data_IF_752905758802
#
_entry.id   IF_752905758802
#
_cell.length_a   1.000
_cell.length_b   1.000
_cell.length_c   1.000
_cell.angle_alpha   90.00
_cell.angle_beta   90.00
_cell.angle_gamma   90.00
#
_symmetry.space_group_name_H-M   'P 1'
#
loop_
_entity.id
_entity.type
_entity.pdbx_description
1 polymer ?
#
# COMPACT_ATOMS: atom_id res chain seq x y z
N UNK A 1 -63.76 -48.96 -8.55
CA UNK A 1 -64.28 -48.44 -9.36
C UNK A 1 -63.34 -48.11 -10.68
N UNK A 2 -62.58 -48.80 -11.27
CA UNK A 2 -63.76 -48.65 -12.63
C UNK A 2 -62.01 -48.18 -14.02
N UNK A 3 -61.54 -48.67 -14.41
CA UNK A 3 -61.60 -48.96 -16.50
C UNK A 3 -61.59 -47.67 -16.72
N UNK A 4 -60.71 -47.36 -18.27
CA UNK A 4 -60.18 -48.52 -19.01
C UNK A 4 -59.38 -47.99 -20.14
N UNK A 5 -58.42 -48.15 -20.35
CA UNK A 5 -57.84 -48.21 -21.70
C UNK A 5 -58.72 -47.77 -22.73
N UNK A 6 -57.66 -46.78 -23.98
CA UNK A 6 -58.13 -47.19 -25.02
C UNK A 6 -56.82 -46.58 -26.53
N UNK A 7 -55.96 -47.22 -27.07
CA UNK A 7 -55.65 -47.03 -28.25
C UNK A 7 -55.10 -45.49 -29.02
N UNK A 8 -54.19 -45.83 -29.43
CA UNK A 8 -53.75 -45.86 -30.79
C UNK A 8 -53.85 -44.07 -31.95
N UNK A 9 -52.69 -43.99 -32.54
CA UNK A 9 -52.41 -44.06 -34.01
C UNK A 9 -52.39 -42.09 -34.40
N UNK A 10 -51.15 -41.84 -34.94
CA UNK A 10 -51.23 -40.85 -35.55
C UNK A 10 -49.16 -40.68 -36.25
N UNK A 11 -48.64 -41.73 -36.69
CA UNK A 11 -47.33 -41.42 -37.16
C UNK A 11 -47.20 -40.49 -38.07
N UNK A 12 -46.85 -39.18 -38.06
CA UNK A 12 -46.97 -37.75 -39.45
C UNK A 12 -45.29 -38.27 -39.59
N UNK A 13 -45.07 -38.66 -40.76
CA UNK A 13 -43.55 -38.22 -41.26
C UNK A 13 -43.75 -37.00 -41.63
N UNK A 14 -42.49 -36.85 -41.26
CA UNK A 14 -42.24 -35.53 -41.67
C UNK A 14 -41.12 -34.60 -40.44
N UNK A 15 -40.27 -34.78 -40.87
CA UNK A 15 -38.63 -34.25 -39.56
C UNK A 15 -37.46 -35.08 -40.03
N UNK A 16 -37.10 -35.64 -41.01
CA UNK A 16 -35.83 -36.30 -41.60
C UNK A 16 -34.72 -35.21 -41.97
N UNK A 17 -35.08 -33.72 -41.55
CA UNK A 17 -34.41 -32.48 -42.23
C UNK A 17 -33.54 -31.79 -41.10
N UNK A 18 -33.50 -32.19 -40.13
CA UNK A 18 -33.42 -31.57 -38.73
C UNK A 18 -32.05 -32.01 -38.36
N UNK A 19 -31.31 -32.71 -38.94
CA UNK A 19 -29.70 -33.46 -38.33
C UNK A 19 -28.44 -33.27 -38.75
N UNK A 20 -28.78 -32.53 -39.68
CA UNK A 20 -27.52 -32.02 -41.24
C UNK A 20 -27.01 -30.83 -40.34
N UNK A 21 -27.25 -29.99 -39.54
CA UNK A 21 -26.27 -28.65 -38.72
C UNK A 21 -26.13 -29.14 -37.19
N UNK A 22 -26.38 -30.27 -36.78
CA UNK A 22 -25.42 -30.55 -35.18
C UNK A 22 -24.14 -30.77 -35.29
N UNK A 23 -23.40 -31.44 -36.34
CA UNK A 23 -22.28 -31.98 -36.25
C UNK A 23 -21.25 -31.12 -36.70
N UNK A 24 -21.18 -29.61 -36.40
CA UNK A 24 -20.05 -29.13 -37.10
C UNK A 24 -19.77 -27.95 -35.57
N UNK A 25 -19.88 -28.32 -34.57
CA UNK A 25 -19.93 -27.60 -33.25
C UNK A 25 -19.00 -28.27 -32.32
N UNK A 26 -19.15 -29.86 -32.50
CA UNK A 26 -18.20 -30.38 -31.58
C UNK A 26 -16.68 -30.74 -32.07
N UNK A 27 -16.09 -30.23 -32.74
CA UNK A 27 -14.58 -30.24 -33.36
C UNK A 27 -13.77 -29.10 -33.30
N UNK A 28 -14.31 -27.82 -32.89
CA UNK A 28 -13.48 -26.54 -32.48
C UNK A 28 -13.79 -26.45 -30.97
N UNK A 29 -14.43 -27.24 -30.18
CA UNK A 29 -14.11 -27.14 -28.65
C UNK A 29 -13.13 -27.61 -27.97
N UNK A 30 -12.61 -28.63 -28.41
CA UNK A 30 -11.68 -29.84 -28.47
C UNK A 30 -10.21 -29.29 -28.61
N UNK A 31 -9.86 -28.17 -29.01
CA UNK A 31 -8.35 -27.40 -29.32
C UNK A 31 -8.36 -26.27 -28.81
N UNK A 32 -9.13 -26.10 -27.28
CA UNK A 32 -8.53 -25.07 -26.37
C UNK A 32 -8.35 -25.22 -25.44
N UNK A 33 -8.16 -26.04 -24.84
CA UNK A 33 -7.91 -27.39 -23.61
C UNK A 33 -6.72 -28.14 -23.82
N UNK A 34 -5.80 -27.37 -24.63
CA UNK A 34 -4.02 -28.04 -23.94
C UNK A 34 -3.08 -26.91 -24.08
N UNK A 35 -3.03 -25.25 -23.33
CA UNK A 35 -1.93 -24.83 -23.00
C UNK A 35 -2.17 -24.21 -21.66
N UNK A 36 -2.84 -24.94 -20.53
CA UNK A 36 -2.75 -24.77 -19.11
C UNK A 36 -2.00 -25.97 -17.92
N UNK A 37 -1.53 -26.65 -18.78
CA UNK A 37 -0.02 -27.18 -18.04
C UNK A 37 0.73 -26.02 -17.80
N UNK A 38 0.39 -25.12 -16.55
CA UNK A 38 0.64 -24.64 -15.64
C UNK A 38 2.39 -25.08 -15.43
N UNK A 39 3.30 -24.43 -15.50
CA UNK A 39 4.72 -25.19 -14.90
C UNK A 39 4.09 -25.89 -13.41
N UNK A 40 4.37 -26.79 -12.81
CA UNK A 40 3.74 -27.37 -11.88
C UNK A 40 4.20 -26.43 -10.63
N UNK A 41 4.00 -26.33 -9.66
CA UNK A 41 4.25 -25.07 -8.42
C UNK A 41 5.61 -25.67 -7.66
N UNK A 42 6.22 -26.56 -7.40
CA UNK A 42 7.00 -27.28 -7.15
C UNK A 42 8.42 -27.15 -7.86
N UNK A 43 8.55 -26.53 -9.94
CA UNK A 43 9.15 -26.24 -10.40
C UNK A 43 9.46 -25.29 -10.13
N UNK A 44 8.57 -24.17 -10.33
CA UNK A 44 8.68 -22.52 -9.66
C UNK A 44 9.60 -22.26 -8.37
N UNK A 45 9.22 -23.27 -7.35
CA UNK A 45 9.21 -22.84 -6.37
C UNK A 45 11.36 -23.15 -6.07
N UNK A 46 11.59 -24.43 -7.40
CA UNK A 46 12.96 -24.29 -7.14
C UNK A 46 13.65 -23.30 -7.46
N UNK A 47 13.29 -22.45 -8.95
CA UNK A 47 13.78 -21.66 -9.37
C UNK A 47 13.77 -20.25 -8.34
N UNK A 48 12.60 -19.65 -7.59
CA UNK A 48 12.98 -18.97 -6.99
C UNK A 48 13.68 -18.81 -5.67
N UNK A 49 13.85 -20.18 -5.06
CA UNK A 49 14.50 -20.20 -4.20
C UNK A 49 16.01 -19.17 -4.15
N UNK A 50 16.67 -19.86 -4.76
CA UNK A 50 18.07 -19.60 -5.01
C UNK A 50 18.39 -17.77 -5.29
N UNK A 51 17.51 -17.19 -5.85
CA UNK A 51 16.93 -15.62 -6.18
C UNK A 51 16.66 -14.96 -5.10
N UNK A 52 15.92 -15.49 -4.10
CA UNK A 52 15.18 -15.09 -2.83
C UNK A 52 16.38 -14.99 -1.85
N UNK A 53 17.59 -16.30 -1.53
CA UNK A 53 19.00 -16.99 -0.97
C UNK A 53 19.70 -15.23 -1.23
N UNK A 54 20.09 -15.42 -2.70
CA UNK A 54 21.08 -14.59 -2.69
C UNK A 54 20.94 -12.90 -3.09
N UNK A 55 19.43 -12.29 -3.20
CA UNK A 55 18.97 -11.46 -2.38
C UNK A 55 19.01 -11.16 -1.27
N UNK A 56 18.47 -11.63 -0.11
CA UNK A 56 18.98 -12.00 1.01
C UNK A 56 20.56 -11.61 1.15
N UNK A 57 21.58 -12.29 0.77
CA UNK A 57 22.88 -12.45 1.40
C UNK A 57 23.22 -10.76 0.59
N UNK A 58 22.59 -10.32 -0.19
CA UNK A 58 22.97 -9.36 -1.09
C UNK A 58 22.73 -7.72 -0.28
N UNK A 59 21.47 -7.84 0.46
CA UNK A 59 21.30 -7.10 1.64
C UNK A 59 21.49 -7.17 2.56
N UNK A 60 21.89 -8.00 3.30
CA UNK A 60 23.06 -8.36 4.43
C UNK A 60 24.26 -7.52 4.10
N UNK A 61 24.99 -7.56 2.65
CA UNK A 61 26.05 -6.77 2.18
C UNK A 61 25.82 -5.46 2.18
N UNK A 62 24.52 -4.45 2.39
CA UNK A 62 23.57 -3.84 1.68
C UNK A 62 24.13 -2.71 0.42
N UNK A 63 24.25 -4.24 -0.49
CA UNK A 63 23.97 -4.51 -2.51
C UNK A 63 22.48 -4.17 -2.54
N UNK A 64 22.27 -3.00 -2.19
CA UNK A 64 20.63 -3.05 -2.39
C UNK A 64 20.09 -2.67 -3.94
N UNK A 65 20.86 -2.35 -4.59
CA UNK A 65 20.13 -2.37 -6.01
C UNK A 65 20.24 -3.71 -6.22
N UNK A 66 21.00 -4.53 -6.29
CA UNK A 66 21.48 -5.62 -6.57
C UNK A 66 20.48 -7.04 -5.83
N UNK A 67 20.02 -6.99 -4.73
CA UNK A 67 19.22 -7.17 -4.07
C UNK A 67 17.91 -6.98 -4.68
N UNK A 68 17.39 -5.63 -5.02
CA UNK A 68 16.14 -5.51 -5.77
C UNK A 68 16.07 -6.23 -7.11
N UNK A 69 16.80 -6.23 -8.11
CA UNK A 69 16.89 -7.53 -9.24
C UNK A 69 16.86 -8.83 -9.13
N UNK A 70 17.05 -9.23 -7.60
CA UNK A 70 17.21 -10.60 -7.72
C UNK A 70 15.58 -10.98 -7.22
N UNK A 71 14.97 -9.94 -5.98
CA UNK A 71 13.62 -10.37 -5.77
C UNK A 71 12.44 -9.74 -7.14
N UNK A 72 13.09 -8.89 -7.89
CA UNK A 72 12.37 -8.80 -8.95
C UNK A 72 12.28 -10.28 -10.13
N UNK A 73 13.26 -10.56 -10.02
CA UNK A 73 13.38 -11.85 -10.80
C UNK A 73 13.01 -13.18 -10.40
N UNK A 74 13.06 -12.63 -9.06
CA UNK A 74 11.92 -14.06 -8.07
C UNK A 74 10.54 -13.80 -8.28
N UNK A 75 9.96 -12.80 -8.65
CA UNK A 75 8.30 -12.13 -8.72
C UNK A 75 8.08 -12.60 -10.04
N UNK A 76 8.63 -12.34 -11.15
CA UNK A 76 9.15 -12.81 -12.49
C UNK A 76 9.04 -14.44 -12.93
N UNK A 77 9.06 -15.38 -11.92
CA UNK A 77 9.43 -16.41 -12.14
C UNK A 77 7.88 -17.17 -11.43
N UNK A 78 8.36 -16.66 -10.53
CA UNK A 78 6.34 -16.52 -8.99
C UNK A 78 5.82 -15.38 -8.37
N UNK A 79 4.91 -14.77 -9.35
CA UNK A 79 3.69 -13.26 -8.94
C UNK A 79 3.88 -13.88 -7.81
N UNK A 80 3.28 -15.38 -6.93
CA UNK A 80 2.36 -15.82 -5.91
C UNK A 80 3.46 -16.11 -5.10
N UNK A 81 5.27 -15.19 -4.88
CA UNK A 81 6.00 -15.73 -3.95
C UNK A 81 5.92 -14.51 -3.08
N UNK A 82 5.31 -14.96 -2.43
CA UNK A 82 4.86 -13.56 -1.04
C UNK A 82 6.32 -13.07 0.10
N UNK A 83 7.33 -14.31 -0.33
CA UNK A 83 8.35 -13.73 0.12
C UNK A 83 9.11 -12.58 -0.39
N UNK A 84 9.19 -12.87 -1.85
CA UNK A 84 9.64 -12.36 -2.94
C UNK A 84 9.14 -11.09 -2.94
N UNK A 85 7.85 -10.27 -2.65
CA UNK A 85 6.95 -9.10 -2.48
C UNK A 85 7.75 -8.75 -1.13
N UNK A 86 7.85 -9.48 -0.24
CA UNK A 86 7.93 -8.58 0.93
C UNK A 86 9.64 -8.11 1.39
N UNK A 87 10.49 -8.90 0.01
CA UNK A 87 11.75 -8.51 0.30
C UNK A 87 12.16 -7.25 -0.49
N UNK A 88 11.35 -7.29 -1.43
CA UNK A 88 11.28 -6.54 -2.22
C UNK A 88 10.99 -5.05 -1.84
N UNK A 89 9.54 -4.87 -1.23
CA UNK A 89 9.07 -3.76 -0.01
C UNK A 89 10.02 -3.33 0.80
N UNK A 90 10.81 -4.81 1.62
CA UNK A 90 11.65 -4.07 2.81
C UNK A 90 12.76 -3.37 2.10
N UNK A 91 13.40 -3.82 0.87
CA UNK A 91 14.85 -3.23 0.05
C UNK A 91 14.32 -1.85 -0.16
N UNK A 92 13.14 -1.51 -0.90
CA UNK A 92 12.98 -0.64 -1.06
C UNK A 92 13.12 0.52 -0.08
N UNK A 93 12.16 -0.11 0.95
CA UNK A 93 12.48 1.01 2.23
C UNK A 93 13.83 0.94 2.60
N UNK A 94 14.23 0.08 2.77
CA UNK A 94 16.24 0.91 3.22
C UNK A 94 16.81 1.28 2.24
N UNK A 95 16.27 1.42 1.03
CA UNK A 95 17.04 2.79 -0.53
C UNK A 95 16.10 3.75 0.13
N UNK A 96 14.50 4.01 0.53
CA UNK A 96 14.10 4.86 0.89
C UNK A 96 15.11 5.62 1.76
N UNK A 97 14.99 5.17 2.99
CA UNK A 97 15.66 5.37 4.01
C UNK A 97 17.45 6.25 3.94
N UNK A 98 17.69 5.89 2.77
CA UNK A 98 19.13 6.39 2.17
C UNK A 98 18.75 7.80 1.61
N UNK A 99 17.30 7.68 0.93
CA UNK A 99 17.22 8.86 0.49
C UNK A 99 17.57 8.67 -1.12
N UNK A 100 17.37 7.43 -1.18
CA UNK A 100 17.35 6.98 -3.01
C UNK A 100 15.97 6.67 -3.38
N UNK A 101 15.57 7.67 -3.43
CA UNK A 101 14.01 7.19 -3.98
C UNK A 101 13.55 7.21 -5.60
N UNK A 102 14.44 7.92 -6.14
CA UNK A 102 13.99 8.63 -7.22
C UNK A 102 14.63 7.59 -8.12
N UNK A 103 16.09 7.19 -7.97
CA UNK A 103 17.29 6.74 -8.83
C UNK A 103 16.12 5.01 -8.33
N UNK A 104 15.81 4.43 -7.67
CA UNK A 104 14.97 2.89 -7.75
C UNK A 104 14.18 2.61 -7.19
N UNK A 105 13.38 3.63 -7.44
CA UNK A 105 11.39 3.65 -7.75
C UNK A 105 10.88 3.14 -6.55
N UNK A 106 11.60 3.99 -5.29
CA UNK A 106 11.25 3.23 -3.45
C UNK A 106 10.43 4.66 -3.03
N UNK A 107 9.31 4.77 -4.10
CA UNK A 107 8.10 5.42 -3.87
C UNK A 107 7.08 4.89 -2.74
N UNK A 108 6.13 5.39 -2.44
CA UNK A 108 5.20 5.33 -0.58
C UNK A 108 4.28 3.85 -1.21
N UNK A 109 3.82 4.02 -2.71
CA UNK A 109 2.68 3.71 -3.13
C UNK A 109 3.53 2.28 -3.68
N UNK A 110 4.76 2.21 -4.17
CA UNK A 110 5.37 0.94 -4.70
C UNK A 110 5.41 0.12 -3.17
N UNK A 111 6.20 0.71 -2.14
CA UNK A 111 6.29 -0.02 -1.11
C UNK A 111 5.67 -0.64 -0.53
N UNK A 112 4.07 0.18 -0.26
CA UNK A 112 3.24 -0.49 -0.35
C UNK A 112 2.46 -1.47 -0.81
N UNK A 113 2.60 -1.73 -2.18
CA UNK A 113 1.49 -2.35 -2.93
C UNK A 113 2.58 -3.84 -2.96
N UNK A 114 3.67 -4.10 -3.05
CA UNK A 114 4.38 -4.83 -2.65
C UNK A 114 4.29 -5.46 -1.20
N UNK A 115 4.39 -4.57 -0.41
CA UNK A 115 3.67 -5.79 1.14
C UNK A 115 2.45 -5.61 1.19
N UNK A 116 1.19 -5.00 0.63
CA UNK A 116 -0.04 -5.66 0.69
C UNK A 116 -0.22 -6.92 -0.17
N UNK A 117 0.70 -7.26 -1.03
CA UNK A 117 0.29 -8.31 -2.01
C UNK A 117 1.46 -9.06 -1.20
N UNK A 118 2.57 -9.13 -0.49
CA UNK A 118 2.50 -10.13 0.22
C UNK A 118 1.81 -10.29 1.00
N UNK A 119 1.46 -9.84 2.33
CA UNK A 119 0.47 -10.03 3.37
C UNK A 119 -0.95 -10.42 2.62
N UNK A 120 -0.98 -10.03 1.20
CA UNK A 120 -2.34 -10.95 0.95
C UNK A 120 -1.79 -12.85 0.47
N UNK A 121 -0.83 -12.58 0.30
CA UNK A 121 -0.12 -14.46 -0.35
C UNK A 121 -0.22 -15.03 1.12
N UNK A 122 0.62 -14.07 2.01
CA UNK A 122 0.81 -14.98 3.17
C UNK A 122 0.44 -14.43 4.45
N UNK A 123 -0.31 -13.99 4.94
CA UNK A 123 -1.15 -13.31 6.34
C UNK A 123 0.14 -12.93 7.84
N UNK A 124 0.82 -14.14 7.72
CA UNK A 124 1.79 -14.12 8.62
C UNK A 124 3.20 -13.02 8.29
N UNK A 125 3.11 -12.52 7.11
CA UNK A 125 3.84 -11.49 6.83
C UNK A 125 3.37 -10.21 7.60
N UNK A 126 2.54 -10.06 8.43
CA UNK A 126 1.86 -8.57 8.62
C UNK A 126 2.02 -8.42 9.96
N UNK A 127 2.44 -9.59 10.87
CA UNK A 127 3.78 -9.64 12.26
C UNK A 127 4.16 -9.12 11.76
N UNK A 128 5.17 -10.20 10.72
CA UNK A 128 6.86 -9.79 10.85
C UNK A 128 7.56 -8.59 10.26
N UNK A 129 6.22 -8.48 9.56
CA UNK A 129 6.56 -6.13 8.66
C UNK A 129 6.39 -5.54 10.11
N UNK A 130 5.61 -6.08 11.13
CA UNK A 130 5.19 -5.35 12.23
C UNK A 130 6.71 -5.00 13.37
N UNK A 131 7.65 -6.04 13.22
CA UNK A 131 8.35 -6.27 13.72
C UNK A 131 9.69 -5.67 13.46
N UNK A 132 9.74 -5.65 11.90
CA UNK A 132 10.88 -5.72 11.34
C UNK A 132 11.63 -4.80 11.10
N UNK A 133 12.72 -4.31 11.63
CA UNK A 133 13.62 -3.09 11.59
C UNK A 133 13.52 -2.60 10.37
N UNK A 134 13.47 -3.32 8.92
CA UNK A 134 13.81 -2.92 7.98
C UNK A 134 12.44 -2.18 7.04
N UNK A 135 11.82 -2.11 7.60
CA UNK A 135 10.49 -1.01 7.36
C UNK A 135 9.94 0.03 8.81
N UNK A 136 11.63 0.51 8.87
CA UNK A 136 11.70 1.86 9.38
C UNK A 136 11.26 3.21 8.58
N UNK A 137 11.30 2.98 7.38
CA UNK A 137 10.75 3.95 6.21
C UNK A 137 8.93 3.54 6.64
N UNK A 138 8.35 2.60 6.22
CA UNK A 138 7.29 2.44 6.42
C UNK A 138 6.28 2.66 7.70
N UNK A 139 6.47 2.94 8.98
CA UNK A 139 6.60 3.58 10.28
C UNK A 139 6.31 5.29 9.68
N UNK A 140 6.75 5.94 8.52
CA UNK A 140 6.28 6.80 8.59
C UNK A 140 4.65 7.26 7.33
N UNK A 141 4.28 5.85 7.35
CA UNK A 141 3.23 5.81 6.15
C UNK A 141 2.12 5.43 7.13
N UNK A 142 1.30 6.36 6.74
CA UNK A 142 -0.21 5.94 7.21
C UNK A 142 -0.54 4.80 6.81
N UNK A 143 -0.79 4.35 5.53
CA UNK A 143 -0.86 2.94 5.53
C UNK A 143 -0.31 1.35 5.56
N UNK A 144 1.29 1.77 5.89
CA UNK A 144 1.41 0.59 6.62
C UNK A 144 0.90 0.38 8.26
N UNK A 145 1.06 1.19 8.57
CA UNK A 145 0.07 1.45 10.10
C UNK A 145 -1.45 0.47 10.17
N UNK A 146 -2.34 0.78 9.15
CA UNK A 146 -3.14 0.10 8.83
C UNK A 146 -3.18 -1.04 8.21
N UNK A 147 -2.14 -1.15 7.19
CA UNK A 147 -1.75 -2.79 6.58
C UNK A 147 -1.10 -3.50 8.22
N UNK A 148 -0.38 -2.95 9.30
CA UNK A 148 -0.28 -3.73 10.43
C UNK A 148 -1.33 -4.11 11.54
N UNK A 149 -2.66 -3.29 11.68
CA UNK A 149 -3.58 -3.62 12.29
C UNK A 149 -3.91 -2.42 13.07
N UNK A 150 -3.15 -1.51 13.02
CA UNK A 150 -3.48 -0.12 13.78
C UNK A 150 -4.69 0.48 13.11
N UNK A 151 -5.76 0.96 14.31
CA UNK A 151 -7.20 1.90 13.95
C UNK A 151 -6.74 3.35 14.24
N UNK A 152 -7.45 4.16 13.62
CA UNK A 152 -7.25 5.28 13.25
C UNK A 152 -8.80 6.33 14.72
N UNK A 153 -9.24 4.93 14.56
CA UNK A 153 -10.60 5.18 15.62
C UNK A 153 -9.87 4.47 17.08
N UNK A 154 -8.83 4.24 17.23
CA UNK A 154 -8.50 3.68 18.44
C UNK A 154 -7.58 4.79 18.55
N UNK A 155 -7.87 5.32 19.70
CA UNK A 155 -7.08 6.85 20.47
C UNK A 155 -5.27 6.46 20.99
N UNK A 156 -5.15 5.18 21.38
CA UNK A 156 -3.74 4.25 21.50
C UNK A 156 -3.15 4.16 20.24
N UNK A 157 -3.75 3.87 19.05
CA UNK A 157 -3.21 3.75 17.96
C UNK A 157 -2.80 5.12 16.77
N UNK A 158 -4.37 5.72 17.34
CA UNK A 158 -3.77 7.36 17.07
C UNK A 158 -2.80 7.95 17.16
N UNK A 159 -2.59 7.78 18.40
CA UNK A 159 -1.58 8.69 19.47
C UNK A 159 0.23 7.76 18.50
N UNK A 160 -0.14 6.79 18.31
CA UNK A 160 1.29 6.34 17.46
C UNK A 160 0.82 6.66 16.30
N UNK A 161 0.31 6.81 15.40
CA UNK A 161 0.35 6.92 14.32
C UNK A 161 1.06 8.89 13.91
N UNK A 162 0.23 9.43 14.79
CA UNK A 162 0.99 11.05 15.13
C UNK A 162 2.16 10.94 15.24
N UNK A 163 2.77 10.21 16.06
CA UNK A 163 4.10 10.50 16.38
C UNK A 163 5.81 9.78 15.25
N UNK A 164 5.05 8.82 15.04
CA UNK A 164 6.14 8.18 14.06
C UNK A 164 5.76 8.82 12.85
N UNK A 165 4.65 9.07 11.96
CA UNK A 165 4.52 9.50 10.70
C UNK A 165 4.96 11.24 11.07
N UNK A 166 5.16 11.62 9.10
CA UNK A 166 6.02 12.79 9.02
C UNK A 166 4.75 13.34 8.32
N UNK A 167 4.65 14.69 8.93
CA UNK A 167 2.92 15.20 8.09
C UNK A 167 3.69 16.25 7.29
N UNK A 168 3.00 16.46 6.46
CA UNK A 168 3.45 17.15 4.77
C UNK A 168 1.78 18.24 5.05
N UNK A 169 2.35 19.55 4.61
CA UNK A 169 1.18 20.11 3.70
C UNK A 169 1.31 19.76 2.19
N UNK A 170 0.50 21.25 1.85
CA UNK A 170 0.25 21.11 0.58
C UNK A 170 1.61 21.58 -0.24
N UNK A 171 1.82 20.86 -1.40
CA UNK A 171 2.59 20.94 -1.93
C UNK A 171 2.49 21.81 -3.66
N UNK A 172 2.39 22.76 -3.10
CA UNK A 172 1.56 23.71 -4.60
C UNK A 172 3.05 23.80 -5.46
N UNK A 173 3.35 23.06 -6.52
CA UNK A 173 4.08 23.39 -7.85
C UNK A 173 5.60 23.21 -7.46
N UNK A 174 6.59 23.85 -7.87
CA UNK A 174 8.09 23.47 -7.69
C UNK A 174 8.50 23.26 -6.69
N UNK A 175 8.10 24.21 -5.22
CA UNK A 175 8.41 24.31 -4.04
C UNK A 175 8.12 23.20 -3.23
N UNK A 176 7.96 21.65 -3.36
CA UNK A 176 7.02 20.72 -2.86
C UNK A 176 6.36 20.99 -1.65
N UNK A 177 6.60 20.26 -0.26
CA UNK A 177 5.44 20.81 0.46
C UNK A 177 6.23 21.92 1.53
N UNK A 178 4.79 23.00 0.80
CA UNK A 178 5.09 24.17 1.95
C UNK A 178 4.31 24.22 3.18
N UNK A 179 4.61 23.18 4.21
CA UNK A 179 4.68 23.38 5.59
C UNK A 179 4.85 21.51 6.10
N UNK A 180 4.73 21.54 7.40
CA UNK A 180 4.67 20.04 8.29
C UNK A 180 4.36 20.47 9.35
N UNK A 181 4.33 18.90 10.25
CA UNK A 181 4.23 18.75 11.48
C UNK A 181 4.89 18.01 12.35
N UNK A 182 5.37 17.86 13.27
CA UNK A 182 5.94 16.64 13.84
C UNK A 182 5.30 16.87 15.18
N UNK A 183 5.17 15.22 15.60
CA UNK A 183 4.10 15.39 16.80
C UNK A 183 5.09 14.15 17.38
N UNK A 184 5.47 14.70 19.14
CA UNK A 184 6.59 13.97 19.89
C UNK A 184 5.88 13.49 21.10
N UNK A 185 6.12 12.03 21.92
CA UNK A 185 5.74 11.34 22.69
C UNK A 185 5.98 12.16 24.23
N UNK A 186 6.45 13.04 24.29
CA UNK A 186 6.44 14.25 25.73
C UNK A 186 5.22 15.00 25.10
N UNK A 187 4.45 15.04 23.98
CA UNK A 187 3.10 16.04 24.20
C UNK A 187 3.92 17.00 23.27
N UNK A 188 5.00 17.41 22.99
CA UNK A 188 5.43 18.87 22.61
C UNK A 188 4.83 18.34 20.65
N UNK A 189 4.97 19.51 19.97
CA UNK A 189 4.66 19.45 18.41
C UNK A 189 5.67 20.67 18.09
N UNK A 190 5.93 19.82 16.55
CA UNK A 190 6.71 21.27 15.93
C UNK A 190 5.79 21.30 14.63
N UNK A 191 6.10 22.62 14.20
CA UNK A 191 5.54 22.64 12.96
C UNK A 191 6.08 24.01 12.07
N UNK A 192 6.47 23.56 11.01
CA UNK A 192 6.91 24.48 9.53
C UNK A 192 6.12 24.97 9.06
N UNK A 193 6.71 26.28 8.09
CA UNK A 193 5.72 27.07 7.14
C UNK A 193 7.14 27.32 6.38
N UNK A 194 7.03 27.41 4.97
CA UNK A 194 7.43 28.17 3.99
C UNK A 194 7.06 29.79 4.04
N UNK A 195 7.98 30.51 4.21
CA UNK A 195 7.18 32.20 3.63
C UNK A 195 7.81 32.54 1.89
N UNK A 196 6.63 32.70 1.36
CA UNK A 196 6.81 33.08 -0.31
C UNK A 196 6.36 34.31 -0.27
N UNK A 197 6.35 35.19 0.04
CA UNK A 197 5.52 36.30 0.36
C UNK A 197 6.94 37.39 0.19
N UNK A 198 7.72 37.58 0.37
CA UNK A 198 9.20 37.73 -0.12
C UNK A 198 9.89 37.49 -0.86
N UNK A 199 11.32 38.22 -1.35
CA UNK A 199 12.23 38.32 -2.21
C UNK A 199 13.11 36.32 -2.12
N UNK A 200 13.27 36.23 -1.09
CA UNK A 200 13.32 35.37 -0.22
C UNK A 200 12.46 34.19 -0.12
N UNK A 201 12.49 32.38 -0.14
CA UNK A 201 11.69 31.67 0.42
C UNK A 201 12.31 31.97 2.06
N UNK A 202 11.58 31.84 3.05
CA UNK A 202 12.44 31.78 4.31
C UNK A 202 11.11 30.44 4.80
N UNK A 203 11.91 29.19 5.96
CA UNK A 203 11.78 28.49 6.54
C UNK A 203 10.98 29.08 8.18
N UNK A 204 9.81 29.05 8.28
CA UNK A 204 9.02 29.61 9.52
C UNK A 204 8.84 28.26 10.48
N UNK A 205 9.73 28.37 11.93
CA UNK A 205 9.39 26.90 12.59
C UNK A 205 8.71 28.08 13.98
N UNK A 206 7.45 27.28 14.22
CA UNK A 206 6.83 27.24 15.42
C UNK A 206 6.48 25.99 16.34
N UNK A 207 6.41 26.14 17.49
CA UNK A 207 6.58 25.04 18.68
C UNK A 207 4.99 25.08 19.38
N UNK A 208 4.22 23.42 19.85
CA UNK A 208 3.25 23.77 20.35
C UNK A 208 3.36 22.91 21.58
N UNK A 209 2.33 22.39 22.21
CA UNK A 209 2.40 21.15 22.48
C UNK A 209 0.78 20.80 22.47
N UNK A 210 0.88 19.59 22.57
CA UNK A 210 -0.59 18.22 21.90
C UNK A 210 -1.37 17.35 22.63
N UNK A 211 -2.46 17.35 22.78
CA UNK A 211 -3.32 16.25 23.28
C UNK A 211 -4.13 15.74 22.61
N UNK A 212 -5.03 14.30 23.00
CA UNK A 212 -5.90 13.74 22.43
C UNK A 212 -7.24 13.73 23.13
N UNK A 213 -8.21 13.89 23.00
CA UNK A 213 -9.16 13.68 23.48
C UNK A 213 -10.57 13.17 22.47
N UNK A 214 -10.39 11.54 22.87
CA UNK A 214 -11.12 10.25 21.75
C UNK A 214 -9.79 10.45 20.79
N UNK A 215 -10.67 10.40 19.92
CA UNK A 215 -10.11 10.84 18.12
C UNK A 215 -9.74 12.41 17.32
N UNK A 216 -10.25 13.23 18.69
CA UNK A 216 -9.70 14.84 18.15
C UNK A 216 -8.48 14.89 19.60
N UNK A 217 -7.59 15.84 18.14
CA UNK A 217 -6.24 16.37 18.39
C UNK A 217 -6.09 17.80 18.61
N UNK A 218 -5.61 18.27 19.73
CA UNK A 218 -5.88 19.59 20.09
C UNK A 218 -4.41 20.16 20.19
N UNK A 219 -4.25 21.02 19.69
CA UNK A 219 -2.57 21.57 19.42
C UNK A 219 -3.01 23.01 19.98
N UNK A 220 -2.09 23.53 21.01
CA UNK A 220 -1.71 24.46 21.79
C UNK A 220 -0.41 25.51 21.38
N UNK A 221 -0.46 26.50 20.68
CA UNK A 221 0.46 26.97 20.52
C UNK A 221 1.77 27.64 21.22
N UNK A 222 2.73 27.82 21.12
CA UNK A 222 3.36 28.51 22.10
C UNK A 222 3.50 29.90 22.17
N UNK A 223 3.08 30.69 21.05
CA UNK A 223 2.81 31.84 20.52
C UNK A 223 1.51 31.55 19.59
N UNK A 224 0.02 32.55 20.17
CA UNK A 224 -1.04 32.78 19.62
C UNK A 224 -0.32 33.11 17.82
N UNK A 225 -1.00 32.07 17.16
CA UNK A 225 -1.36 31.78 15.68
C UNK A 225 -2.74 32.38 15.33
N UNK A 226 -2.64 33.70 14.58
CA UNK A 226 -4.17 34.64 14.05
C UNK A 226 -4.81 34.65 15.26
N UNK A 227 -4.20 35.00 15.71
CA UNK A 227 -5.60 35.78 17.48
C UNK A 227 -5.59 34.10 17.93
N UNK A 228 -5.37 33.15 17.54
CA UNK A 228 -6.00 31.70 17.89
C UNK A 228 -4.57 30.98 19.36
N UNK A 229 -5.00 30.68 20.00
CA UNK A 229 -4.15 30.17 21.27
C UNK A 229 -3.85 28.56 20.78
N UNK A 230 -5.05 27.82 20.35
CA UNK A 230 -5.18 26.43 20.16
C UNK A 230 -6.05 26.12 18.68
N UNK A 231 -5.57 25.29 18.19
CA UNK A 231 -6.50 24.55 17.55
C UNK A 231 -7.20 22.90 17.38
N UNK A 232 -7.99 22.74 17.02
CA UNK A 232 -8.57 21.46 16.90
C UNK A 232 -8.41 20.69 15.57
N UNK A 233 -8.49 19.27 15.56
CA UNK A 233 -8.50 18.28 14.72
C UNK A 233 -8.88 16.89 14.94
N UNK A 234 -9.16 16.71 13.46
CA UNK A 234 -8.99 15.27 13.38
C UNK A 234 -7.84 14.26 12.50
N UNK A 235 -7.81 13.24 12.49
CA UNK A 235 -7.38 12.26 11.35
C UNK A 235 -8.70 11.78 10.73
N UNK A 236 -8.72 12.02 9.01
CA UNK A 236 -9.49 11.48 8.42
C UNK A 236 -9.72 9.84 8.04
N UNK A 237 -10.51 9.22 7.57
CA UNK A 237 -10.48 7.84 7.05
C UNK A 237 -9.70 7.55 5.84
N UNK A 238 -9.28 8.84 5.07
CA UNK A 238 -8.53 9.25 4.23
C UNK A 238 -6.86 9.28 4.30
N UNK A 239 -7.00 9.14 5.41
CA UNK A 239 -5.24 9.59 6.07
C UNK A 239 -4.54 10.94 6.37
N UNK A 240 -5.91 11.95 5.42
CA UNK A 240 -5.82 13.74 5.90
C UNK A 240 -5.77 13.65 7.36
N UNK A 241 -4.76 14.66 7.77
CA UNK A 241 -4.56 15.30 9.20
C UNK A 241 -5.66 16.71 9.09
N UNK A 242 -6.32 16.74 9.29
CA UNK A 242 -7.38 18.05 9.14
C UNK A 242 -7.70 18.63 10.85
N UNK A 243 -7.31 20.14 10.60
CA UNK A 243 -7.73 21.28 11.56
C UNK A 243 -8.93 22.01 10.81
N UNK A 244 -9.49 22.67 12.24
CA UNK A 244 -10.75 23.16 12.02
C UNK A 244 -10.94 24.70 11.28
N UNK A 245 -9.78 24.75 11.46
CA UNK A 245 -8.99 26.38 10.65
C UNK A 245 -8.78 26.12 9.34
N UNK A 246 -9.12 24.42 8.98
CA UNK A 246 -8.79 24.45 6.97
C UNK A 246 -7.59 23.87 6.99
N UNK A 247 -6.50 24.15 7.78
CA UNK A 247 -5.10 23.63 7.92
C UNK A 247 -5.06 22.03 7.75
N UNK A 248 -4.29 21.51 6.80
CA UNK A 248 -4.62 19.82 5.95
C UNK A 248 -2.97 19.52 6.26
N UNK A 249 -2.65 17.74 6.59
CA UNK A 249 -1.61 17.10 6.21
C UNK A 249 -1.71 16.08 5.74
N UNK A 250 -1.08 15.71 5.20
CA UNK A 250 -0.69 13.90 4.67
C UNK A 250 0.36 13.45 4.94
N UNK A 251 0.75 12.27 5.01
CA UNK A 251 1.94 11.15 5.26
C UNK A 251 2.85 11.41 3.37
N UNK A 252 2.19 12.35 2.19
CA UNK A 252 2.75 12.17 1.08
C UNK A 252 4.34 13.61 1.30
N UNK A 253 5.00 13.00 1.03
CA UNK A 253 6.32 14.01 1.08
C UNK A 253 6.40 14.69 0.20
N UNK A 254 5.51 14.27 -1.45
CA UNK A 254 6.00 15.13 -3.33
C UNK A 254 7.40 14.65 -2.92
N UNK A 255 7.62 13.57 -3.00
CA UNK A 255 9.63 12.89 -3.83
C UNK A 255 9.30 13.03 -5.26
N UNK A 256 10.49 13.87 -5.20
CA UNK A 256 10.93 13.74 -6.57
C UNK A 256 10.18 14.73 -7.06
N UNK A 257 9.11 16.10 -6.76
CA UNK A 257 8.60 17.30 -7.49
C UNK A 257 10.27 18.11 -7.64
N UNK A 258 10.14 18.63 -8.50
CA UNK A 258 11.52 19.48 -9.41
C UNK A 258 11.70 20.25 -8.57
#
# INVERSE_FOLDING_TARGET
>A
MEYALWTLAGLGVGGIIAWRLAAAHAARVALAILFALGTPAGARANEVAPLLVEGKRLVEKKSYPEALSRFQAAIETDESCAEAHYQLARTLCLLRDKGQVCEHDAYQDIIMEHLEKAIALDPALQRRAKADPGFACGRRIIAFHLLIGRSLKNPRDLRLILQEVVWYGPSPGAYGPISGARFHPNGRADFWALDLAGDEVRRIESSATWSLSGCRIRVRYSRPTDGKAFVEGSLGEDGRLVFDDGTEFSDDPDDCSA
#
